data_IF_803860144281
#
_entry.id   IF_803860144281
#
_cell.length_a   1.000
_cell.length_b   1.000
_cell.length_c   1.000
_cell.angle_alpha   90.00
_cell.angle_beta   90.00
_cell.angle_gamma   90.00
#
_symmetry.space_group_name_H-M   'P 1'
#
loop_
_entity.id
_entity.type
_entity.pdbx_description
1 polymer ?
#
# COMPACT_ATOMS: atom_id res chain seq x y z
N UNK A 1 -8.22 13.36 -10.61
CA UNK A 1 -7.28 13.29 -9.14
C UNK A 1 -7.84 13.16 -7.89
N UNK A 2 -8.11 12.72 -7.05
CA UNK A 2 -8.52 12.90 -5.60
C UNK A 2 -7.14 13.53 -4.90
N UNK A 3 -7.08 14.77 -5.10
CA UNK A 3 -6.07 15.30 -3.89
C UNK A 3 -6.53 15.64 -2.57
N UNK A 4 -5.57 14.81 -1.68
CA UNK A 4 -6.04 14.64 -0.29
C UNK A 4 -5.48 15.65 0.38
N UNK A 5 -4.36 16.61 -0.29
CA UNK A 5 -3.50 17.32 0.38
C UNK A 5 -4.30 18.17 1.74
N UNK A 6 -5.36 18.86 1.00
CA UNK A 6 -6.15 19.81 2.29
C UNK A 6 -6.75 18.80 3.41
N UNK A 7 -7.02 17.53 3.45
CA UNK A 7 -6.90 16.64 4.47
C UNK A 7 -6.54 16.34 5.37
N UNK A 8 -4.90 16.28 4.59
CA UNK A 8 -3.38 15.61 5.42
C UNK A 8 -3.16 17.35 6.33
N UNK A 9 -3.60 18.69 5.86
CA UNK A 9 -3.49 19.55 6.48
C UNK A 9 -4.39 19.65 8.08
N UNK A 10 -5.82 19.44 7.41
CA UNK A 10 -7.13 19.26 8.74
C UNK A 10 -6.19 18.35 9.76
N UNK A 11 -5.57 17.38 8.83
CA UNK A 11 -5.26 15.82 10.59
C UNK A 11 -4.21 16.76 11.17
N UNK A 12 -3.39 17.54 10.31
CA UNK A 12 -2.38 18.03 11.18
C UNK A 12 -2.72 19.24 12.45
N UNK A 13 -3.63 19.95 11.83
CA UNK A 13 -4.29 21.34 12.86
C UNK A 13 -5.10 20.11 13.75
N UNK A 14 -5.61 19.60 13.51
CA UNK A 14 -6.89 18.63 14.39
C UNK A 14 -6.34 18.12 15.61
N UNK A 15 -5.07 16.75 14.95
CA UNK A 15 -4.12 15.68 15.87
C UNK A 15 -2.75 16.52 16.00
N UNK A 16 -2.17 17.00 16.65
CA UNK A 16 -1.04 17.27 16.80
C UNK A 16 -0.25 16.43 17.37
N UNK A 17 -0.69 15.03 17.14
CA UNK A 17 0.27 13.91 17.48
C UNK A 17 0.26 13.07 16.57
N UNK A 18 -1.07 13.00 15.30
CA UNK A 18 -0.75 12.62 14.26
C UNK A 18 0.31 12.26 13.04
N UNK A 19 1.11 11.57 13.02
CA UNK A 19 1.75 10.90 11.74
C UNK A 19 1.34 10.66 10.41
N UNK A 20 1.16 11.82 9.15
CA UNK A 20 0.47 11.90 7.67
C UNK A 20 1.52 10.80 7.32
N UNK A 21 1.27 9.35 6.68
CA UNK A 21 2.37 8.70 6.04
C UNK A 21 2.03 8.56 4.87
N UNK A 22 0.78 8.95 4.46
CA UNK A 22 0.58 9.02 2.88
C UNK A 22 -1.16 8.21 3.15
N UNK A 23 -1.14 7.73 1.90
CA UNK A 23 -2.49 7.35 1.71
C UNK A 23 -2.35 6.40 0.61
N UNK A 24 -3.48 5.10 1.84
CA UNK A 24 -3.66 3.66 1.32
C UNK A 24 -4.23 3.68 -0.51
N UNK A 25 -5.42 4.46 -0.43
CA UNK A 25 -5.75 4.22 -1.71
C UNK A 25 -4.88 4.51 -2.65
N UNK A 26 -4.34 5.61 -2.53
CA UNK A 26 -3.01 5.66 -3.40
C UNK A 26 -1.80 4.88 -3.46
N UNK A 27 -2.06 4.44 -2.26
CA UNK A 27 -0.85 3.01 -2.31
C UNK A 27 -0.99 1.64 -3.11
N UNK A 28 -2.13 1.09 -2.68
CA UNK A 28 -2.98 0.00 -3.62
C UNK A 28 -3.19 0.68 -4.71
N UNK A 29 -3.51 1.63 -5.53
CA UNK A 29 -3.33 1.74 -6.56
C UNK A 29 -2.29 1.84 -7.23
N UNK A 30 -1.14 2.36 -7.44
CA UNK A 30 0.28 2.17 -7.29
C UNK A 30 1.03 0.64 -7.66
N UNK A 31 0.80 0.04 -6.21
CA UNK A 31 1.05 -1.43 -6.26
C UNK A 31 -0.08 -2.37 -7.41
N UNK A 32 -1.48 -2.06 -7.38
CA UNK A 32 -1.74 -2.74 -8.38
C UNK A 32 -1.11 -2.52 -9.91
N UNK A 33 -1.36 -0.93 -9.98
CA UNK A 33 -1.02 -0.60 -11.73
C UNK A 33 0.42 -1.49 -11.60
N UNK A 34 1.15 -1.61 -10.83
CA UNK A 34 2.65 -2.00 -11.32
C UNK A 34 2.50 -3.91 -11.25
N UNK A 35 1.37 -4.16 -10.56
CA UNK A 35 0.97 -5.85 -10.53
C UNK A 35 0.25 -5.94 -12.35
N UNK A 36 -0.21 -4.86 -12.81
CA UNK A 36 -0.79 -5.40 -14.18
C UNK A 36 0.33 -5.08 -14.99
N UNK A 37 1.36 -4.11 -15.03
CA UNK A 37 2.12 -3.43 -15.81
C UNK A 37 3.28 -4.96 -16.07
N UNK A 38 3.39 -5.69 -14.95
CA UNK A 38 4.51 -6.87 -14.94
C UNK A 38 3.72 -8.12 -15.67
N UNK A 39 2.26 -7.82 -15.59
CA UNK A 39 1.62 -9.12 -16.73
C UNK A 39 1.29 -9.95 -15.52
N UNK A 40 0.99 -9.91 -13.66
CA UNK A 40 0.87 -10.95 -12.97
C UNK A 40 -0.24 -10.44 -12.13
N UNK A 41 -1.63 -10.15 -13.21
CA UNK A 41 -3.35 -9.93 -12.95
C UNK A 41 -3.46 -11.79 -13.04
N UNK A 42 -3.02 -12.43 -14.11
CA UNK A 42 -3.45 -14.00 -14.21
C UNK A 42 -2.92 -14.68 -13.18
N UNK A 43 -1.70 -14.51 -12.60
CA UNK A 43 -0.96 -15.42 -11.21
C UNK A 43 -1.98 -14.99 -10.10
N UNK A 44 -2.03 -13.36 -10.44
CA UNK A 44 -2.86 -13.28 -8.91
C UNK A 44 -4.30 -13.67 -9.07
N UNK A 45 -5.01 -13.49 -9.67
CA UNK A 45 -6.02 -14.25 -9.64
C UNK A 45 -6.29 -16.24 -9.56
N UNK A 46 -4.83 -16.94 -10.13
CA UNK A 46 -5.19 -18.21 -10.33
C UNK A 46 -3.88 -18.82 -9.35
N UNK A 47 -2.83 -18.23 -8.46
CA UNK A 47 -2.28 -18.77 -7.77
C UNK A 47 -1.89 -18.11 -6.55
N UNK A 48 -2.31 -19.49 -5.36
CA UNK A 48 -2.30 -18.98 -4.16
C UNK A 48 -1.11 -17.79 -3.63
N UNK A 49 -0.35 -18.22 -4.00
CA UNK A 49 1.18 -18.12 -3.72
C UNK A 49 1.54 -16.25 -3.84
N UNK A 50 1.22 -15.83 -5.36
CA UNK A 50 0.96 -14.79 -5.95
C UNK A 50 -0.19 -13.84 -5.09
N UNK A 51 -1.65 -14.19 -5.18
CA UNK A 51 -2.24 -14.07 -4.52
C UNK A 51 -1.77 -13.10 -3.16
N UNK A 52 -1.54 -14.42 -1.74
CA UNK A 52 -0.90 -14.10 -0.65
C UNK A 52 0.27 -12.77 -1.00
N UNK A 53 1.40 -12.90 -1.55
CA UNK A 53 2.72 -11.94 -1.93
C UNK A 53 1.64 -10.72 -2.10
N UNK A 54 0.82 -11.03 -2.51
CA UNK A 54 0.62 -9.04 -3.83
C UNK A 54 -0.35 -8.58 -2.58
N UNK A 55 -1.41 -9.13 -1.56
CA UNK A 55 -1.79 -8.82 -0.63
C UNK A 55 -0.40 -8.67 0.50
N UNK A 56 -0.04 -9.32 0.92
CA UNK A 56 1.15 -8.67 2.07
C UNK A 56 1.83 -7.45 1.88
N UNK A 57 2.20 -7.42 0.48
CA UNK A 57 2.65 -6.03 -0.11
C UNK A 57 1.12 -4.65 -0.32
N UNK A 58 0.13 -5.17 0.10
CA UNK A 58 -0.91 -4.00 -0.02
C UNK A 58 -0.99 -3.79 1.44
N UNK A 59 -0.93 -4.61 2.45
CA UNK A 59 -0.79 -4.44 3.55
C UNK A 59 0.19 -3.48 4.16
N UNK A 60 1.29 -3.60 3.59
CA UNK A 60 3.15 -2.72 4.51
C UNK A 60 2.69 -1.41 4.65
N UNK A 61 1.19 -0.73 4.58
CA UNK A 61 1.74 0.91 5.09
C UNK A 61 1.12 0.85 6.35
N UNK A 62 0.39 -0.66 7.06
CA UNK A 62 -0.04 -1.01 8.24
C UNK A 62 0.56 -1.45 9.37
N UNK A 63 1.99 -2.32 8.36
CA UNK A 63 3.02 -3.13 9.35
C UNK A 63 4.22 -1.99 9.85
N UNK A 64 4.86 -2.39 11.15
CA UNK A 64 5.75 -1.31 11.79
C UNK A 64 6.91 -2.05 10.79
N UNK A 65 7.81 -0.96 10.31
CA UNK A 65 8.73 -1.44 9.14
C UNK A 65 9.63 -2.14 10.00
N UNK A 66 10.15 -2.50 11.56
CA UNK A 66 10.66 -3.22 12.12
C UNK A 66 10.14 -5.41 11.86
N UNK A 67 9.17 -5.51 11.44
CA UNK A 67 8.23 -6.37 11.31
C UNK A 67 8.25 -6.95 10.02
N UNK A 68 8.85 -6.40 8.71
CA UNK A 68 8.66 -6.33 7.52
C UNK A 68 10.34 -7.35 7.30
N UNK A 69 10.50 -8.42 7.11
CA UNK A 69 11.10 -9.56 7.09
C UNK A 69 11.63 -9.38 5.44
N UNK A 70 12.81 -10.28 5.09
CA UNK A 70 13.20 -10.17 3.57
C UNK A 70 12.18 -11.40 3.06
N UNK A 71 11.83 -10.62 1.51
CA UNK A 71 11.09 -11.91 0.96
C UNK A 71 11.58 -13.06 -0.03
N UNK A 72 12.57 -11.81 -0.70
CA UNK A 72 13.34 -12.72 -1.50
C UNK A 72 14.61 -12.48 -1.11
N UNK A 73 15.31 -14.04 -0.68
CA UNK A 73 16.93 -14.26 -0.64
C UNK A 73 16.72 -15.74 -0.94
#
# INVERSE_FOLDING_TARGET
MIDLSAAWLAVRECFSGAIVKGCVFHWTKAVWARVMDLGLKPAYMQRSSAFNLIRQLLCLPFLPAQHIGPTFM
#
